data_IF_827681515522
#
_entry.id   IF_827681515522
#
_cell.length_a   1.000
_cell.length_b   1.000
_cell.length_c   1.000
_cell.angle_alpha   90.00
_cell.angle_beta   90.00
_cell.angle_gamma   90.00
#
_symmetry.space_group_name_H-M   'P 1'
#
loop_
_entity.id
_entity.type
_entity.pdbx_description
1 polymer ?
#
# COMPACT_ATOMS: atom_id res chain seq x y z
N UNK A 1 -14.58 -14.13 -14.30
CA UNK A 1 -13.01 -13.30 -13.89
C UNK A 1 -12.51 -12.68 -12.52
N UNK A 2 -11.14 -13.26 -12.24
CA UNK A 2 -10.89 -12.95 -10.57
C UNK A 2 -10.87 -11.46 -10.43
N UNK A 3 -11.96 -10.93 -9.74
CA UNK A 3 -11.47 -9.60 -9.03
C UNK A 3 -10.31 -9.09 -7.92
N UNK A 4 -9.99 -10.82 -7.26
CA UNK A 4 -8.69 -10.35 -5.98
C UNK A 4 -7.58 -11.91 -6.66
N UNK A 5 -6.44 -11.19 -6.63
CA UNK A 5 -5.64 -12.49 -6.71
C UNK A 5 -5.31 -13.17 -5.27
N UNK A 6 -5.77 -12.96 -4.19
CA UNK A 6 -6.07 -14.05 -2.96
C UNK A 6 -6.85 -13.99 -2.43
N UNK A 7 -7.13 -15.26 -1.61
CA UNK A 7 -8.56 -15.67 -1.17
C UNK A 7 -8.20 -14.92 0.30
N UNK A 8 -7.47 -14.62 0.92
CA UNK A 8 -7.03 -13.43 2.33
C UNK A 8 -7.89 -11.77 1.59
N UNK A 9 -7.26 -11.81 0.80
CA UNK A 9 -7.76 -10.16 -0.24
C UNK A 9 -9.71 -10.25 -0.14
N UNK A 10 -10.21 -11.61 -1.22
CA UNK A 10 -11.14 -12.03 -1.33
C UNK A 10 -12.28 -12.33 0.51
N UNK A 11 -11.56 -12.36 1.33
CA UNK A 11 -12.45 -13.02 2.60
C UNK A 11 -11.78 -11.41 3.44
N UNK A 12 -11.42 -10.50 3.06
CA UNK A 12 -10.72 -9.32 3.48
C UNK A 12 -12.24 -7.97 3.05
N UNK A 13 -12.09 -8.71 1.75
CA UNK A 13 -13.52 -7.42 0.97
C UNK A 13 -14.89 -7.95 1.47
N UNK A 14 -15.07 -9.58 1.62
CA UNK A 14 -16.43 -9.85 2.52
C UNK A 14 -16.67 -9.32 3.75
N UNK A 15 -15.59 -9.01 4.81
CA UNK A 15 -15.93 -8.47 5.53
C UNK A 15 -16.12 -6.78 5.34
N UNK A 16 -15.43 -6.28 4.48
CA UNK A 16 -15.82 -4.62 4.42
C UNK A 16 -16.89 -4.47 3.98
N UNK A 17 -17.51 -5.23 2.83
CA UNK A 17 -18.75 -5.34 1.91
C UNK A 17 -20.17 -5.47 3.31
N UNK A 18 -19.53 -6.43 3.60
CA UNK A 18 -21.10 -6.80 4.74
C UNK A 18 -20.92 -5.64 5.73
N UNK A 19 -20.00 -4.99 6.08
CA UNK A 19 -19.92 -4.15 7.17
C UNK A 19 -20.46 -2.69 6.33
N UNK A 20 -20.29 -2.53 5.02
CA UNK A 20 -20.18 -1.47 4.24
C UNK A 20 -22.02 -1.62 4.15
N UNK A 21 -22.38 -2.58 3.77
CA UNK A 21 -23.85 -3.13 3.95
C UNK A 21 -24.76 -2.38 4.94
N UNK A 22 -24.44 -2.96 6.26
CA UNK A 22 -25.10 -2.82 7.33
C UNK A 22 -25.02 -1.04 7.92
N UNK A 23 -23.26 -0.70 7.44
CA UNK A 23 -23.35 0.88 7.75
C UNK A 23 -24.55 1.64 7.16
N UNK A 24 -24.69 1.34 5.45
CA UNK A 24 -25.57 2.39 4.66
C UNK A 24 -27.36 1.79 5.30
N UNK A 25 -27.88 1.11 5.61
CA UNK A 25 -28.72 0.63 6.05
C UNK A 25 -28.91 1.38 7.21
N UNK A 26 -27.95 1.53 8.44
CA UNK A 26 -28.10 2.09 9.87
C UNK A 26 -28.34 1.42 10.82
N UNK A 27 -27.88 -0.40 10.37
CA UNK A 27 -28.14 -1.21 11.42
C UNK A 27 -26.84 -2.03 11.88
N UNK A 28 -25.10 -1.31 11.30
CA UNK A 28 -24.12 -1.68 11.87
C UNK A 28 -24.06 -1.98 13.54
N UNK A 29 -24.39 -1.26 14.29
CA UNK A 29 -24.33 -1.52 15.82
C UNK A 29 -25.27 -2.47 16.03
N UNK A 30 -26.41 -3.25 15.35
CA UNK A 30 -26.72 -3.92 15.97
C UNK A 30 -26.39 -5.41 15.46
N UNK A 31 -25.78 -4.91 14.48
CA UNK A 31 -25.66 -6.50 13.57
C UNK A 31 -24.07 -6.69 13.42
N UNK A 32 -23.21 -5.83 14.01
CA UNK A 32 -22.08 -6.07 13.71
C UNK A 32 -21.57 -7.49 14.44
N UNK A 33 -21.73 -8.10 15.63
CA UNK A 33 -21.61 -9.27 15.92
C UNK A 33 -22.13 -10.47 15.24
N UNK A 34 -22.81 -10.54 14.46
CA UNK A 34 -23.44 -11.62 13.64
C UNK A 34 -22.71 -11.73 12.49
N UNK A 35 -21.60 -10.41 11.78
CA UNK A 35 -21.40 -10.33 10.24
C UNK A 35 -20.68 -11.80 10.29
N UNK A 36 -19.79 -11.92 11.08
CA UNK A 36 -19.04 -13.33 11.43
C UNK A 36 -19.89 -14.79 10.76
N UNK A 37 -20.99 -14.34 11.51
CA UNK A 37 -22.21 -15.84 11.23
C UNK A 37 -22.83 -15.89 9.69
N UNK A 38 -22.77 -14.07 9.53
CA UNK A 38 -23.60 -14.02 8.00
C UNK A 38 -22.08 -14.63 6.86
N UNK A 39 -21.23 -14.18 7.12
CA UNK A 39 -19.50 -14.63 6.35
C UNK A 39 -19.50 -16.33 6.13
N UNK A 40 -19.52 -16.93 7.31
CA UNK A 40 -19.88 -18.09 7.25
C UNK A 40 -20.81 -18.82 8.33
N UNK A 41 -21.50 -19.11 7.63
CA UNK A 41 -22.70 -20.04 8.10
C UNK A 41 -22.48 -20.96 8.24
N UNK A 42 -23.31 -21.57 9.28
CA UNK A 42 -23.20 -23.25 9.27
C UNK A 42 -22.52 -23.70 10.31
N UNK A 43 -22.21 -25.12 10.21
CA UNK A 43 -21.15 -25.84 11.19
C UNK A 43 -19.57 -25.71 10.76
N UNK A 44 -19.91 -25.90 9.49
CA UNK A 44 -18.20 -26.23 8.78
C UNK A 44 -17.29 -25.35 8.34
N UNK A 45 -16.00 -24.88 8.94
CA UNK A 45 -14.64 -23.86 8.68
C UNK A 45 -15.00 -23.94 6.98
N UNK A 46 -14.48 -23.02 6.56
CA UNK A 46 -14.07 -22.73 5.48
C UNK A 46 -12.31 -23.00 5.07
N UNK A 47 -12.19 -22.14 5.89
CA UNK A 47 -10.67 -21.35 5.77
C UNK A 47 -9.57 -21.74 7.41
N UNK A 48 -10.27 -22.34 8.16
CA UNK A 48 -9.51 -22.59 9.55
C UNK A 48 -9.53 -23.86 10.47
N UNK A 49 -9.31 -24.42 11.01
CA UNK A 49 -9.38 -25.91 12.03
C UNK A 49 -10.66 -25.94 12.21
N UNK A 50 -11.56 -25.18 12.80
CA UNK A 50 -12.94 -24.97 12.85
C UNK A 50 -13.79 -23.42 12.73
N UNK A 51 -15.01 -23.91 12.59
CA UNK A 51 -16.18 -22.39 12.98
C UNK A 51 -15.70 -21.72 13.52
N UNK A 52 -15.49 -22.12 15.06
CA UNK A 52 -15.51 -21.06 16.24
C UNK A 52 -13.77 -20.07 16.48
N UNK A 53 -13.18 -20.98 15.91
CA UNK A 53 -11.57 -19.84 15.51
C UNK A 53 -11.86 -18.71 14.27
N UNK A 54 -12.17 -19.52 13.25
CA UNK A 54 -12.72 -18.91 12.16
C UNK A 54 -13.53 -18.14 12.19
N UNK A 55 -14.80 -17.40 12.75
CA UNK A 55 -15.63 -16.82 13.39
C UNK A 55 -14.98 -15.56 14.51
N UNK A 56 -13.97 -15.88 15.25
CA UNK A 56 -13.41 -15.34 16.10
C UNK A 56 -12.28 -14.40 15.49
N UNK A 57 -11.79 -14.56 14.44
CA UNK A 57 -11.00 -13.99 13.48
C UNK A 57 -11.70 -13.23 12.77
N UNK A 58 -12.96 -13.65 12.04
CA UNK A 58 -13.56 -12.70 11.87
C UNK A 58 -13.95 -11.50 12.37
N UNK A 59 -14.58 -11.68 13.35
CA UNK A 59 -14.73 -10.42 14.94
C UNK A 59 -14.07 -9.95 14.99
N UNK A 60 -12.56 -9.73 14.77
CA UNK A 60 -11.38 -8.70 14.70
C UNK A 60 -11.09 -8.42 13.59
N UNK A 61 -11.43 -9.03 12.47
CA UNK A 61 -11.29 -8.39 10.94
C UNK A 61 -12.70 -7.26 11.05
N UNK A 62 -13.51 -7.63 11.23
CA UNK A 62 -15.09 -6.57 11.99
C UNK A 62 -14.59 -5.34 12.75
N UNK A 63 -13.91 -5.71 13.42
CA UNK A 63 -13.22 -4.51 14.14
C UNK A 63 -12.61 -3.85 13.29
N UNK A 64 -11.41 -4.35 12.85
CA UNK A 64 -10.39 -3.18 11.47
C UNK A 64 -11.37 -2.78 10.82
N UNK A 65 -12.08 -3.40 10.06
CA UNK A 65 -13.49 -2.58 8.99
C UNK A 65 -14.04 -1.69 9.45
N UNK A 66 -14.10 -1.17 11.08
CA UNK A 66 -14.29 -0.48 11.68
C UNK A 66 -13.96 1.01 12.19
N UNK A 67 -12.36 0.64 11.55
CA UNK A 67 -11.58 1.60 12.45
C UNK A 67 -10.34 1.03 12.61
N UNK A 68 -10.16 -0.09 13.49
CA UNK A 68 -9.29 -0.84 14.28
C UNK A 68 -9.60 -0.07 15.85
N UNK A 69 -8.55 -0.11 15.80
CA UNK A 69 -7.95 0.20 17.30
C UNK A 69 -7.31 1.56 17.21
N UNK A 70 -8.14 2.61 17.80
CA UNK A 70 -7.91 3.96 17.95
C UNK A 70 -6.90 4.27 18.78
N UNK A 71 -6.38 3.53 19.73
CA UNK A 71 -5.25 3.57 20.47
C UNK A 71 -3.82 3.51 20.09
N UNK A 72 -3.60 2.64 18.93
CA UNK A 72 -2.62 2.39 18.14
C UNK A 72 -2.65 3.32 16.52
N UNK A 73 -1.70 4.03 16.82
CA UNK A 73 -1.29 5.43 16.00
C UNK A 73 -0.94 4.87 14.10
N UNK A 74 -0.75 3.68 14.56
CA UNK A 74 -0.32 2.89 12.52
C UNK A 74 -1.80 2.35 12.52
N UNK A 75 -1.15 2.66 10.81
CA UNK A 75 -2.60 2.05 9.85
C UNK A 75 -2.64 0.56 10.00
N UNK A 76 -1.25 0.00 10.07
CA UNK A 76 -1.39 -1.49 9.96
C UNK A 76 -1.40 -2.42 11.69
N UNK A 77 -1.81 -3.28 11.48
CA UNK A 77 -2.45 -4.04 12.94
C UNK A 77 -2.24 -5.27 12.10
N UNK A 78 -2.02 -6.28 13.66
CA UNK A 78 -1.94 -7.56 13.74
C UNK A 78 -3.49 -8.07 14.79
N UNK A 79 -3.73 -9.01 13.89
CA UNK A 79 -4.84 -9.71 14.31
C UNK A 79 -4.24 -11.00 14.88
N UNK A 80 -3.70 -11.15 16.50
CA UNK A 80 -3.32 -11.66 17.25
C UNK A 80 -3.07 -13.54 16.98
N UNK A 81 -5.12 -13.56 17.21
CA UNK A 81 -5.53 -14.90 16.99
C UNK A 81 -5.52 -15.79 15.74
N UNK A 82 -5.24 -14.99 14.50
CA UNK A 82 -5.03 -15.05 13.24
C UNK A 82 -3.46 -15.78 12.96
N UNK A 83 -2.52 -15.30 13.79
CA UNK A 83 -1.05 -15.13 13.95
C UNK A 83 -0.41 -16.32 14.37
N UNK A 84 -0.95 -17.64 14.23
CA UNK A 84 -0.64 -18.88 15.29
C UNK A 84 0.00 -19.82 14.08
N UNK A 85 -0.48 -19.65 12.94
CA UNK A 85 0.15 -20.91 11.84
C UNK A 85 1.94 -20.69 11.07
N UNK A 86 2.31 -19.81 11.52
CA UNK A 86 3.51 -19.57 11.24
C UNK A 86 4.63 -20.03 12.24
N UNK A 87 5.50 -20.41 11.21
CA UNK A 87 6.89 -21.06 12.20
C UNK A 87 7.55 -20.13 12.92
N UNK A 88 8.08 -20.65 14.17
CA UNK A 88 8.72 -19.58 14.88
C UNK A 88 10.33 -19.01 14.46
N UNK A 89 10.13 -19.27 13.47
CA UNK A 89 11.16 -18.61 12.76
C UNK A 89 12.95 -18.86 13.00
N UNK A 90 13.84 -19.08 11.95
CA UNK A 90 14.90 -19.88 12.45
C UNK A 90 15.08 -21.19 11.45
N UNK A 91 16.45 -21.51 11.49
CA UNK A 91 16.90 -23.02 11.15
C UNK A 91 15.72 -23.79 11.72
N UNK A 92 15.44 -24.72 11.03
CA UNK A 92 14.84 -25.75 11.50
C UNK A 92 15.18 -27.12 10.87
N UNK A 93 15.13 -28.49 11.15
CA UNK A 93 15.78 -29.57 10.66
C UNK A 93 14.18 -30.48 10.17
N UNK A 94 14.54 -30.64 8.73
CA UNK A 94 13.28 -31.31 7.83
C UNK A 94 13.37 -32.88 8.45
N UNK A 95 11.76 -33.27 8.27
CA UNK A 95 11.56 -34.89 7.94
C UNK A 95 13.06 -35.44 6.74
N UNK A 96 13.63 -34.78 5.82
CA UNK A 96 14.19 -35.15 4.97
C UNK A 96 16.03 -35.27 5.60
N UNK A 97 16.16 -34.98 6.93
CA UNK A 97 17.31 -35.46 7.51
C UNK A 97 17.02 -37.26 7.68
N UNK A 98 18.51 -37.47 7.38
CA UNK A 98 18.79 -39.13 7.13
C UNK A 98 19.38 -39.65 8.16
N UNK A 99 19.80 -39.01 9.48
CA UNK A 99 20.37 -38.79 10.09
C UNK A 99 22.10 -39.50 10.01
N UNK A 100 22.77 -39.14 9.11
CA UNK A 100 23.83 -39.41 8.40
C UNK A 100 25.25 -39.76 9.48
N UNK A 101 25.89 -40.35 9.24
CA UNK A 101 27.28 -40.67 10.15
C UNK A 101 28.32 -39.45 10.40
N UNK A 102 27.92 -38.76 9.44
CA UNK A 102 29.10 -38.21 9.06
C UNK A 102 28.71 -36.71 9.81
N UNK A 103 28.23 -36.60 10.37
CA UNK A 103 27.43 -34.81 11.62
C UNK A 103 27.77 -33.70 10.86
N UNK A 104 28.11 -33.24 9.67
CA UNK A 104 28.69 -32.45 9.33
C UNK A 104 28.09 -31.07 9.84
N UNK A 105 26.75 -31.20 10.17
CA UNK A 105 25.83 -29.99 10.73
C UNK A 105 26.39 -29.67 12.20
N UNK A 106 26.47 -30.47 13.05
CA UNK A 106 27.12 -30.57 14.28
C UNK A 106 28.38 -29.99 14.28
N UNK A 107 29.18 -30.75 13.71
CA UNK A 107 30.75 -29.99 13.42
C UNK A 107 30.96 -29.14 13.17
N UNK A 108 30.02 -28.50 12.01
CA UNK A 108 29.69 -27.13 11.31
C UNK A 108 29.11 -25.88 12.78
N UNK A 109 28.48 -26.10 13.56
CA UNK A 109 28.11 -25.53 14.59
C UNK A 109 28.85 -25.25 15.79
N UNK A 110 29.14 -24.26 15.54
CA UNK A 110 30.35 -23.18 16.75
C UNK A 110 29.81 -23.37 18.11
N UNK A 111 28.09 -23.10 18.07
CA UNK A 111 27.27 -22.78 19.86
C UNK A 111 27.22 -24.21 20.14
N UNK A 112 27.25 -25.63 19.19
CA UNK A 112 26.94 -26.30 20.37
C UNK A 112 25.57 -26.62 20.31
N UNK A 113 24.78 -26.26 18.91
CA UNK A 113 23.52 -25.81 19.39
C UNK A 113 22.64 -27.49 18.06
N UNK A 114 23.33 -28.25 18.07
CA UNK A 114 22.57 -29.29 17.51
C UNK A 114 23.04 -30.41 17.92
N UNK A 115 22.07 -31.53 18.12
CA UNK A 115 22.04 -32.61 19.00
C UNK A 115 21.09 -33.71 18.16
N UNK A 116 21.25 -34.82 18.69
CA UNK A 116 20.49 -36.56 17.36
C UNK A 116 19.67 -36.62 18.93
N UNK A 117 18.75 -36.91 18.18
CA UNK A 117 17.73 -38.44 18.78
C UNK A 117 18.34 -39.72 19.05
N UNK A 118 17.15 -40.59 19.35
CA UNK A 118 17.41 -42.22 19.36
C UNK A 118 17.34 -42.74 18.13
N UNK A 119 17.31 -41.49 16.85
CA UNK A 119 16.53 -42.40 15.71
C UNK A 119 17.72 -41.47 14.87
N UNK A 120 18.76 -40.98 15.39
CA UNK A 120 19.90 -39.99 14.94
C UNK A 120 19.55 -38.80 13.80
N UNK A 121 18.52 -38.61 14.07
CA UNK A 121 17.61 -37.14 13.55
C UNK A 121 18.52 -35.81 14.25
N UNK A 122 19.01 -35.36 13.01
CA UNK A 122 19.58 -33.56 14.43
C UNK A 122 18.15 -32.90 14.74
N UNK A 123 18.81 -31.76 15.85
CA UNK A 123 17.92 -31.28 16.23
C UNK A 123 18.66 -29.77 16.55
N UNK A 124 17.96 -28.50 16.67
CA UNK A 124 18.41 -27.54 16.91
C UNK A 124 17.87 -26.77 18.42
N UNK A 125 18.68 -26.74 18.96
CA UNK A 125 18.22 -26.17 20.24
C UNK A 125 18.38 -24.36 20.00
N UNK A 126 17.47 -24.00 19.85
CA UNK A 126 16.80 -22.78 19.56
C UNK A 126 17.22 -21.94 20.63
N UNK A 127 17.56 -21.84 21.73
CA UNK A 127 18.20 -21.50 23.22
C UNK A 127 19.07 -20.81 22.89
N UNK A 128 20.35 -21.84 21.91
CA UNK A 128 21.85 -21.75 21.71
C UNK A 128 22.42 -21.44 20.10
N UNK A 129 21.14 -21.64 19.35
CA UNK A 129 21.19 -21.44 18.02
C UNK A 129 21.26 -20.00 17.66
N UNK A 130 22.61 -19.13 16.97
CA UNK A 130 22.79 -17.74 16.79
C UNK A 130 22.32 -17.57 14.84
N UNK A 131 21.80 -18.53 14.45
CA UNK A 131 20.90 -18.28 13.43
C UNK A 131 22.19 -18.21 11.87
N UNK A 132 23.35 -18.48 12.50
CA UNK A 132 24.32 -18.32 11.32
C UNK A 132 24.61 -19.13 9.92
N UNK A 133 23.66 -19.94 10.02
CA UNK A 133 23.63 -20.69 8.73
C UNK A 133 24.34 -21.99 8.26
N UNK A 134 25.37 -21.85 9.11
CA UNK A 134 26.64 -22.96 8.76
C UNK A 134 26.38 -24.34 8.64
N UNK A 135 25.45 -24.61 9.57
CA UNK A 135 24.95 -26.40 9.92
C UNK A 135 23.77 -26.23 7.86
N UNK A 136 23.29 -25.73 7.76
CA UNK A 136 22.72 -25.64 6.30
C UNK A 136 23.73 -25.67 5.07
N UNK A 137 24.38 -24.81 5.42
CA UNK A 137 25.65 -25.13 4.27
C UNK A 137 26.16 -26.20 3.75
N UNK A 138 26.00 -27.33 4.43
CA UNK A 138 26.72 -28.14 5.02
C UNK A 138 26.26 -29.57 4.89
N UNK A 139 24.95 -29.43 4.86
CA UNK A 139 23.83 -30.46 4.70
C UNK A 139 23.58 -31.58 3.35
N UNK A 140 24.07 -32.28 3.12
CA UNK A 140 24.55 -32.73 2.15
C UNK A 140 22.88 -32.91 1.38
N UNK A 141 21.82 -33.45 2.16
CA UNK A 141 20.49 -33.72 2.14
C UNK A 141 19.60 -32.68 2.19
N UNK A 142 20.19 -31.03 2.43
CA UNK A 142 19.19 -29.85 2.31
C UNK A 142 18.13 -30.13 3.58
N UNK A 143 18.59 -30.83 4.50
CA UNK A 143 17.52 -30.74 5.34
C UNK A 143 17.20 -29.68 6.21
N UNK A 144 18.50 -28.88 6.35
CA UNK A 144 18.46 -27.72 7.15
C UNK A 144 17.44 -26.77 6.48
N UNK A 145 16.63 -25.63 7.18
CA UNK A 145 16.05 -24.61 6.20
C UNK A 145 15.59 -23.28 7.39
N UNK A 146 16.06 -22.02 6.55
CA UNK A 146 15.94 -21.25 8.00
C UNK A 146 14.74 -20.83 7.33
N UNK A 147 13.38 -20.95 7.93
CA UNK A 147 11.84 -20.31 7.70
C UNK A 147 11.97 -18.95 8.15
N UNK A 148 12.10 -18.11 7.48
CA UNK A 148 11.38 -16.70 7.81
C UNK A 148 10.10 -16.85 7.55
N UNK A 149 9.42 -16.32 8.41
CA UNK A 149 7.87 -15.51 8.23
C UNK A 149 7.41 -14.68 6.92
N UNK A 150 6.75 -14.78 6.09
CA UNK A 150 6.34 -14.01 5.24
C UNK A 150 6.21 -12.60 5.23
N UNK A 151 5.93 -11.73 6.69
CA UNK A 151 5.97 -10.83 6.83
C UNK A 151 7.15 -9.92 7.96
N UNK A 152 7.97 -10.80 7.91
CA UNK A 152 9.29 -10.19 8.25
C UNK A 152 10.15 -10.58 7.13
N UNK A 153 9.95 -11.32 6.43
CA UNK A 153 10.69 -11.14 5.05
C UNK A 153 10.29 -9.84 3.64
N UNK A 154 9.20 -9.77 4.21
CA UNK A 154 8.44 -8.77 3.01
C UNK A 154 8.94 -7.22 3.85
N UNK A 155 9.30 -7.15 4.97
CA UNK A 155 9.55 -6.36 6.14
C UNK A 155 11.03 -6.14 6.15
N UNK A 156 11.54 -5.24 4.59
CA UNK A 156 12.40 -4.46 4.51
C UNK A 156 13.24 -3.66 5.31
N UNK A 157 12.38 -2.70 5.83
CA UNK A 157 12.92 -1.91 7.15
C UNK A 157 12.87 -2.43 8.55
N UNK A 158 12.74 -3.70 8.96
CA UNK A 158 12.81 -4.84 9.92
C UNK A 158 12.27 -4.26 10.93
N UNK A 159 10.96 -3.85 10.57
CA UNK A 159 9.86 -2.92 11.33
C UNK A 159 9.21 -4.54 12.64
N UNK A 160 9.14 -5.73 12.28
CA UNK A 160 8.81 -6.80 12.23
C UNK A 160 9.27 -7.80 12.91
N UNK A 161 8.76 -8.00 14.00
CA UNK A 161 9.83 -8.98 15.02
C UNK A 161 8.51 -10.03 15.41
N UNK A 162 9.04 -10.86 16.35
CA UNK A 162 8.02 -12.11 17.09
C UNK A 162 7.80 -11.85 18.50
N UNK A 163 6.74 -11.69 19.06
CA UNK A 163 6.54 -11.49 20.08
C UNK A 163 6.71 -12.69 21.21
N UNK A 164 6.48 -12.92 22.39
CA UNK A 164 6.35 -14.16 23.16
C UNK A 164 5.59 -14.92 23.28
N UNK A 165 3.90 -15.02 22.81
CA UNK A 165 2.65 -15.90 22.43
C UNK A 165 2.98 -16.03 20.60
N UNK A 166 4.29 -15.86 20.03
CA UNK A 166 4.28 -16.45 18.69
C UNK A 166 3.67 -15.46 17.72
N UNK A 167 2.57 -14.30 18.05
CA UNK A 167 2.12 -13.26 17.14
C UNK A 167 3.37 -12.46 16.80
N UNK A 168 3.26 -11.62 15.34
CA UNK A 168 4.47 -10.99 14.89
C UNK A 168 3.63 -9.49 16.01
N UNK A 169 4.72 -8.47 15.54
CA UNK A 169 4.97 -7.41 16.71
C UNK A 169 5.54 -6.58 15.99
N UNK A 170 4.73 -5.04 15.55
CA UNK A 170 5.30 -4.24 14.58
C UNK A 170 5.44 -3.17 15.70
N UNK A 171 6.84 -2.80 15.41
CA UNK A 171 7.15 -1.57 16.07
C UNK A 171 7.10 -0.53 15.17
N UNK A 172 6.50 0.19 15.47
CA UNK A 172 6.14 1.38 15.39
C UNK A 172 6.70 2.99 14.92
N UNK A 173 7.67 3.00 15.46
CA UNK A 173 8.72 4.01 15.37
C UNK A 173 9.63 3.63 13.93
N UNK A 174 9.54 2.37 13.44
CA UNK A 174 10.51 1.82 12.30
C UNK A 174 9.15 1.78 11.30
N UNK A 175 7.93 1.63 11.64
CA UNK A 175 6.92 0.92 10.75
C UNK A 175 6.65 2.23 9.75
N UNK A 176 6.77 1.96 8.26
CA UNK A 176 6.38 3.16 7.39
C UNK A 176 4.77 3.18 6.50
N UNK A 177 4.35 2.42 7.35
CA UNK A 177 3.07 1.67 6.99
C UNK A 177 2.79 1.67 5.58
N UNK A 178 4.01 1.03 4.81
CA UNK A 178 4.10 0.26 3.39
C UNK A 178 2.93 -0.80 3.00
N UNK A 179 2.86 -1.66 3.76
CA UNK A 179 1.62 -2.71 3.62
C UNK A 179 2.26 -3.71 2.94
N UNK A 180 3.43 -4.06 2.22
CA UNK A 180 3.89 -5.07 2.08
C UNK A 180 4.25 -6.19 2.95
N UNK A 181 3.90 -6.25 4.08
CA UNK A 181 3.39 -6.96 5.19
C UNK A 181 1.95 -7.84 5.26
N UNK A 182 1.11 -6.83 4.57
CA UNK A 182 -0.22 -6.92 4.71
C UNK A 182 -0.66 -7.83 2.77
N UNK A 183 0.29 -8.07 2.76
CA UNK A 183 0.01 -8.32 1.19
C UNK A 183 0.68 -10.03 1.27
N UNK A 184 1.67 -9.94 1.84
CA UNK A 184 2.31 -11.49 2.05
C UNK A 184 2.07 -12.08 3.22
N UNK A 185 0.88 -11.82 3.99
CA UNK A 185 0.37 -12.41 5.04
C UNK A 185 -0.50 -13.54 4.05
N UNK A 186 0.44 -14.96 4.61
CA UNK A 186 -0.88 -15.97 3.76
C UNK A 186 -2.10 -16.52 4.49
N UNK A 187 -1.99 -15.95 5.99
CA UNK A 187 -3.03 -16.26 6.96
C UNK A 187 -3.95 -14.92 6.89
N UNK A 188 -3.33 -13.71 6.55
CA UNK A 188 -4.20 -12.23 6.36
C UNK A 188 -4.30 -11.45 8.07
N UNK A 189 -3.52 -12.23 8.78
CA UNK A 189 -2.95 -11.87 10.25
C UNK A 189 -2.56 -10.13 10.38
N UNK A 190 -2.16 -9.89 9.13
CA UNK A 190 -1.63 -8.46 8.79
C UNK A 190 -2.91 -8.09 8.51
N UNK A 191 -3.05 -6.82 8.70
CA UNK A 191 -4.10 -5.80 7.82
C UNK A 191 -3.99 -4.48 8.14
N UNK A 192 -4.43 -3.80 7.60
CA UNK A 192 -4.84 -1.97 7.27
C UNK A 192 -5.87 -1.65 8.02
N UNK A 193 -6.04 -0.81 8.73
CA UNK A 193 -7.92 -0.49 9.20
C UNK A 193 -7.73 0.21 8.02
N UNK A 194 -9.37 -0.09 7.99
CA UNK A 194 -10.33 0.89 7.10
C UNK A 194 -11.29 1.99 7.66
N UNK A 195 -11.38 3.00 6.89
CA UNK A 195 -11.66 4.17 7.16
C UNK A 195 -13.24 4.13 6.37
N UNK A 196 -13.85 2.92 5.35
CA UNK A 196 -14.72 2.73 4.81
C UNK A 196 -16.15 3.25 5.45
N UNK A 197 -16.15 3.48 6.76
CA UNK A 197 -17.45 4.33 7.50
C UNK A 197 -17.41 5.55 7.58
N UNK A 198 -16.45 6.27 7.66
CA UNK A 198 -15.69 7.39 7.10
C UNK A 198 -16.40 8.12 5.91
N UNK A 199 -15.91 7.27 4.89
CA UNK A 199 -16.47 7.27 4.32
C UNK A 199 -18.09 7.13 3.76
N UNK A 200 -18.61 6.45 3.90
CA UNK A 200 -19.96 6.16 3.65
C UNK A 200 -20.96 7.38 4.65
N UNK A 201 -20.15 7.58 5.79
CA UNK A 201 -20.72 8.88 6.29
C UNK A 201 -20.58 10.12 5.67
N UNK A 202 -19.73 10.58 4.88
CA UNK A 202 -19.23 11.71 4.31
C UNK A 202 -20.69 11.68 2.92
N UNK A 203 -20.54 10.43 2.44
CA UNK A 203 -21.78 10.52 1.81
C UNK A 203 -23.07 10.26 1.86
N UNK A 204 -23.42 10.26 3.04
CA UNK A 204 -24.38 10.34 3.51
C UNK A 204 -25.05 11.47 3.82
N UNK A 205 -24.10 12.48 4.67
CA UNK A 205 -24.38 13.68 4.87
C UNK A 205 -24.57 14.91 3.79
N UNK A 206 -23.73 14.16 2.23
CA UNK A 206 -23.84 15.14 0.84
C UNK A 206 -24.86 14.52 0.64
N UNK A 207 -25.58 13.27 0.73
CA UNK A 207 -26.92 13.30 -0.04
C UNK A 207 -28.40 13.82 0.90
N UNK A 208 -27.54 14.30 1.74
CA UNK A 208 -28.34 15.19 2.97
C UNK A 208 -28.95 16.87 2.97
N UNK A 209 -27.55 17.09 2.68
CA UNK A 209 -27.74 18.24 2.68
C UNK A 209 -26.47 18.54 1.20
N UNK A 210 -27.07 18.78 -0.22
CA UNK A 210 -26.94 19.30 -1.93
C UNK A 210 -25.87 20.07 -1.72
N UNK A 211 -25.49 21.00 -0.45
CA UNK A 211 -24.85 21.76 -0.27
C UNK A 211 -23.41 21.66 -0.32
N UNK A 212 -23.06 20.29 0.73
CA UNK A 212 -21.63 19.66 0.21
C UNK A 212 -21.55 18.82 -0.82
N UNK A 213 -20.66 19.58 -1.63
CA UNK A 213 -19.52 18.54 -2.60
C UNK A 213 -18.88 17.55 -2.61
N UNK A 214 -18.78 16.46 -2.71
CA UNK A 214 -18.49 15.37 -2.74
C UNK A 214 -17.13 15.09 -3.77
N UNK A 215 -15.64 15.27 -3.90
CA UNK A 215 -15.05 14.83 -4.37
C UNK A 215 -14.25 13.49 -3.78
N UNK A 216 -14.21 12.36 -5.13
CA UNK A 216 -13.26 11.61 -5.47
C UNK A 216 -11.95 11.86 -6.09
N UNK A 217 -10.96 11.72 -5.25
CA UNK A 217 -9.29 11.78 -5.89
C UNK A 217 -8.90 10.71 -6.15
N UNK A 218 -9.07 10.91 -7.83
CA UNK A 218 -8.39 8.97 -7.90
C UNK A 218 -7.23 8.78 -8.04
N UNK A 219 -6.38 7.59 -7.93
CA UNK A 219 -4.99 7.89 -8.18
C UNK A 219 -4.61 6.74 -9.83
N UNK A 220 -4.43 7.15 -10.31
CA UNK A 220 -4.20 6.64 -11.79
C UNK A 220 -3.70 5.48 -12.37
N UNK A 221 -3.40 4.77 -11.18
CA UNK A 221 -3.52 3.40 -11.08
C UNK A 221 -4.72 2.38 -11.20
N UNK A 222 -5.64 2.93 -10.74
CA UNK A 222 -7.16 2.95 -11.38
C UNK A 222 -7.62 2.09 -12.62
N UNK A 223 -6.40 2.34 -13.57
CA UNK A 223 -6.60 2.29 -15.21
C UNK A 223 -6.14 0.30 -15.05
N UNK A 224 -5.39 0.20 -14.12
CA UNK A 224 -5.16 -1.31 -14.15
C UNK A 224 -5.82 -1.94 -13.07
N UNK A 225 -6.74 -1.53 -12.53
CA UNK A 225 -7.08 -2.47 -11.49
C UNK A 225 -9.00 -3.25 -11.39
N UNK A 226 -9.70 -2.26 -11.95
CA UNK A 226 -10.97 -2.90 -12.42
C UNK A 226 -10.94 -3.49 -13.59
N UNK A 227 -10.18 -4.59 -13.86
CA UNK A 227 -9.94 -4.85 -15.17
C UNK A 227 -10.84 -5.43 -15.98
N UNK A 228 -12.39 -6.18 -15.44
CA UNK A 228 -13.76 -6.53 -15.51
C UNK A 228 -14.59 -5.55 -15.87
N UNK A 229 -14.37 -4.40 -16.00
CA UNK A 229 -15.06 -2.60 -16.20
C UNK A 229 -14.31 -2.15 -17.08
N UNK A 230 -14.82 -1.19 -17.72
CA UNK A 230 -13.90 -0.21 -18.26
C UNK A 230 -13.66 0.96 -17.18
N UNK A 231 -12.86 1.81 -17.68
CA UNK A 231 -12.70 3.13 -16.09
C UNK A 231 -13.67 4.14 -16.37
N UNK A 232 -14.34 4.48 -17.61
CA UNK A 232 -15.48 5.13 -17.67
C UNK A 232 -16.53 4.34 -16.89
N UNK A 233 -16.94 3.02 -17.01
CA UNK A 233 -17.88 2.75 -16.23
C UNK A 233 -17.92 2.95 -14.03
N UNK A 234 -16.27 2.63 -14.02
CA UNK A 234 -15.93 2.82 -12.46
C UNK A 234 -16.31 4.57 -12.77
N UNK A 235 -16.00 5.26 -13.15
CA UNK A 235 -16.49 6.83 -12.67
C UNK A 235 -17.64 6.68 -12.81
N UNK A 236 -18.48 6.59 -13.34
CA UNK A 236 -20.16 6.34 -13.26
C UNK A 236 -20.94 5.44 -11.90
N UNK A 237 -19.89 4.48 -11.39
CA UNK A 237 -20.16 3.91 -10.33
C UNK A 237 -19.64 4.61 -8.74
N UNK A 238 -18.60 5.46 -9.25
CA UNK A 238 -18.62 6.58 -7.83
C UNK A 238 -19.43 8.02 -8.16
N UNK A 239 -19.70 8.30 -9.17
CA UNK A 239 -20.80 9.22 -9.21
C UNK A 239 -22.11 8.47 -8.47
N UNK A 240 -22.69 7.25 -8.60
CA UNK A 240 -23.33 6.34 -8.47
C UNK A 240 -23.82 6.47 -6.70
N UNK A 241 -22.48 5.72 -6.19
CA UNK A 241 -22.00 5.88 -4.68
C UNK A 241 -22.51 7.24 -3.66
N UNK A 242 -22.44 8.30 -4.72
CA UNK A 242 -22.95 9.85 -4.22
C UNK A 242 -21.68 10.76 -4.36
N UNK A 243 -20.74 10.77 -4.88
CA UNK A 243 -19.58 11.60 -5.35
C UNK A 243 -19.95 12.28 -6.58
N UNK A 244 -20.24 13.68 -6.23
CA UNK A 244 -20.31 14.64 -6.87
C UNK A 244 -19.69 14.86 -8.59
N UNK A 245 -18.24 15.04 -8.00
CA UNK A 245 -17.41 15.19 -8.81
C UNK A 245 -15.83 13.95 -8.98
N UNK A 246 -15.84 13.39 -10.00
CA UNK A 246 -14.16 12.53 -10.02
C UNK A 246 -13.09 12.98 -10.71
N UNK A 247 -11.95 13.46 -9.68
CA UNK A 247 -10.63 14.07 -10.46
C UNK A 247 -10.07 13.37 -10.31
N UNK A 248 -8.72 13.54 -11.19
CA UNK A 248 -7.64 12.27 -11.20
C UNK A 248 -6.36 12.84 -10.48
N UNK A 249 -5.98 12.51 -9.28
CA UNK A 249 -4.36 12.46 -8.78
C UNK A 249 -3.46 12.80 -9.42
N UNK A 250 -3.59 12.80 -10.78
CA UNK A 250 -2.65 12.76 -12.03
C UNK A 250 -2.44 13.75 -12.13
N UNK A 251 -3.38 15.13 -11.87
CA UNK A 251 -3.43 16.64 -12.10
C UNK A 251 -2.55 17.30 -11.21
N UNK A 252 -3.27 16.61 -10.45
CA UNK A 252 -2.24 16.94 -8.64
C UNK A 252 -0.28 16.14 -9.14
N UNK A 253 -0.31 15.85 -9.84
CA UNK A 253 0.99 15.38 -10.28
C UNK A 253 1.74 15.81 -11.54
N UNK A 254 0.91 16.56 -11.99
CA UNK A 254 1.34 17.25 -13.01
C UNK A 254 1.81 18.82 -12.75
N UNK A 255 0.66 19.14 -11.45
CA UNK A 255 1.26 20.51 -11.06
C UNK A 255 2.69 19.75 -10.03
N UNK A 256 2.41 18.84 -9.59
CA UNK A 256 3.94 18.53 -8.51
C UNK A 256 5.03 18.48 -9.61
N UNK A 257 5.08 17.86 -10.63
CA UNK A 257 5.96 17.68 -11.43
C UNK A 257 6.45 18.75 -11.87
N UNK A 258 6.01 20.36 -12.46
CA UNK A 258 6.17 21.80 -12.63
C UNK A 258 7.13 22.24 -11.13
N UNK A 259 6.31 21.96 -10.03
CA UNK A 259 6.72 22.91 -8.94
C UNK A 259 8.42 22.07 -8.64
N UNK A 260 8.40 20.38 -8.45
CA UNK A 260 9.40 19.66 -8.13
C UNK A 260 10.69 20.19 -9.47
N UNK A 261 10.27 20.24 -10.51
CA UNK A 261 11.55 20.46 -11.23
C UNK A 261 12.25 21.37 -11.64
N UNK A 262 11.26 23.01 -11.04
CA UNK A 262 11.76 23.86 -10.53
C UNK A 262 12.61 24.13 -9.21
N UNK A 263 12.01 23.33 -8.21
CA UNK A 263 13.31 23.03 -6.94
C UNK A 263 14.48 22.50 -7.10
N UNK A 264 14.12 21.30 -7.73
CA UNK A 264 15.52 20.43 -8.64
C UNK A 264 16.50 21.53 -9.23
N UNK A 265 16.16 22.08 -10.11
CA UNK A 265 16.97 23.06 -10.76
C UNK A 265 17.68 24.33 -9.71
N UNK A 266 16.89 24.50 -8.71
CA UNK A 266 17.46 25.74 -7.83
C UNK A 266 18.26 25.09 -7.16
N UNK A 267 18.05 23.93 -6.46
CA UNK A 267 18.85 22.94 -5.56
C UNK A 267 19.93 22.19 -5.98
N UNK A 268 19.68 21.51 -7.57
CA UNK A 268 20.99 21.03 -7.83
C UNK A 268 20.79 19.27 -7.28
N UNK A 269 20.08 19.50 -6.24
CA UNK A 269 19.95 17.75 -5.68
C UNK A 269 18.18 17.67 -4.62
N UNK A 270 17.51 16.53 -5.31
CA UNK A 270 15.91 16.26 -4.68
C UNK A 270 16.05 15.15 -4.28
N UNK A 271 15.40 14.32 -3.63
CA UNK A 271 14.25 13.27 -3.65
C UNK A 271 13.28 13.67 -3.53
N UNK A 272 11.96 12.44 -4.63
CA UNK A 272 10.73 12.95 -4.25
C UNK A 272 10.18 12.98 -3.30
N UNK A 273 8.58 13.29 -2.74
CA UNK A 273 8.03 13.45 -1.98
C UNK A 273 6.29 13.04 -1.72
N UNK A 274 6.57 12.34 -3.23
CA UNK A 274 5.06 11.58 -3.31
C UNK A 274 4.64 10.43 -2.67
N UNK A 275 5.52 9.66 -2.54
CA UNK A 275 5.38 8.18 -1.78
C UNK A 275 5.46 8.73 0.18
N UNK A 276 4.21 8.62 0.47
CA UNK A 276 4.62 8.94 1.96
C UNK A 276 5.31 7.99 2.54
N UNK A 277 5.27 7.10 1.99
CA UNK A 277 6.18 5.39 3.30
C UNK A 277 7.63 6.03 2.66
N UNK A 278 8.17 6.33 1.75
CA UNK A 278 9.74 6.82 1.24
C UNK A 278 10.01 7.89 2.06
N UNK A 279 8.95 9.16 2.03
CA UNK A 279 9.51 10.25 2.94
C UNK A 279 9.45 10.18 4.19
N UNK A 280 8.53 8.73 5.21
CA UNK A 280 8.59 8.52 6.48
C UNK A 280 10.02 7.28 6.61
N UNK A 281 10.45 7.08 5.54
CA UNK A 281 11.49 5.95 5.68
C UNK A 281 12.88 6.63 5.63
N UNK A 282 12.57 7.87 4.72
CA UNK A 282 13.72 8.92 4.81
C UNK A 282 13.90 9.52 6.54
N UNK A 283 12.70 10.06 6.96
CA UNK A 283 12.83 10.57 7.98
C UNK A 283 13.38 9.77 9.35
N UNK A 284 12.72 8.83 9.47
CA UNK A 284 13.36 7.54 10.31
C UNK A 284 14.69 7.03 10.60
N UNK A 285 15.04 6.70 9.01
CA UNK A 285 16.62 5.79 8.40
C UNK A 285 17.34 6.50 8.35
N UNK A 286 16.85 7.98 7.21
CA UNK A 286 18.01 8.64 6.90
C UNK A 286 18.15 10.33 7.27
N UNK A 287 17.97 11.14 8.79
CA UNK A 287 17.58 12.06 9.11
C UNK A 287 18.28 13.38 8.46
N UNK A 288 19.71 12.70 7.81
CA UNK A 288 20.11 13.60 7.05
C UNK A 288 19.97 13.58 5.81
N UNK A 289 19.02 13.12 5.39
CA UNK A 289 18.69 13.26 4.08
C UNK A 289 17.05 14.10 3.88
N UNK A 290 16.85 14.53 5.27
CA UNK A 290 15.26 15.00 5.18
C UNK A 290 15.48 16.43 4.40
N UNK A 291 16.75 17.38 4.57
CA UNK A 291 16.76 18.85 3.55
C UNK A 291 16.37 18.40 2.30
N UNK A 292 17.13 17.19 1.95
CA UNK A 292 16.57 17.06 0.19
C UNK A 292 14.74 16.40 -0.12
N UNK A 293 14.30 16.47 0.96
CA UNK A 293 13.03 15.93 0.45
C UNK A 293 12.57 16.71 -0.10
N UNK A 294 11.84 16.74 -1.38
CA UNK A 294 11.37 17.75 -1.85
C UNK A 294 10.46 18.12 -1.55
N UNK A 295 9.81 20.05 -1.29
CA UNK A 295 8.91 20.41 -0.08
C UNK A 295 7.62 19.85 -0.66
N UNK A 296 7.00 20.06 -1.89
CA UNK A 296 5.90 19.88 -2.07
C UNK A 296 5.58 19.08 -1.54
N UNK A 297 4.10 19.23 -1.48
CA UNK A 297 2.98 18.09 -0.93
C UNK A 297 2.71 16.68 -2.17
N UNK A 298 2.59 15.78 -1.28
CA UNK A 298 2.21 14.93 -2.53
C UNK A 298 1.03 15.31 -3.49
N UNK A 299 1.13 14.45 -4.64
CA UNK A 299 -0.45 14.65 -5.67
C UNK A 299 -1.83 14.77 -5.35
N UNK A 300 -1.90 13.66 -4.85
CA UNK A 300 -3.06 13.88 -3.93
C UNK A 300 -3.61 14.74 -2.65
N UNK A 301 -2.33 15.34 -2.45
CA UNK A 301 -2.82 16.93 -0.89
C UNK A 301 -2.58 17.92 -1.88
N UNK A 302 -1.75 18.02 -3.11
CA UNK A 302 -1.45 19.11 -3.92
C UNK A 302 -3.20 19.56 -4.74
N UNK A 303 -3.68 18.82 -5.75
CA UNK A 303 -5.14 18.65 -6.13
C UNK A 303 -5.89 18.77 -4.99
N UNK A 304 -6.03 18.16 -3.96
CA UNK A 304 -7.08 18.33 -2.78
C UNK A 304 -6.91 19.68 -2.07
N UNK A 305 -5.85 20.22 -1.97
CA UNK A 305 -5.30 21.43 -1.50
C UNK A 305 -6.19 23.07 -2.48
N UNK A 306 -5.91 22.55 -3.94
CA UNK A 306 -6.43 23.64 -5.13
C UNK A 306 -8.15 23.20 -5.02
N UNK A 307 -8.59 22.26 -4.80
CA UNK A 307 -10.24 22.13 -4.86
C UNK A 307 -10.50 23.09 -3.24
N UNK A 308 -9.91 22.53 -1.99
CA UNK A 308 -10.37 23.10 -0.92
C UNK A 308 -10.19 24.82 -1.03
N UNK A 309 -9.38 25.04 -2.14
CA UNK A 309 -9.32 26.63 -2.21
C UNK A 309 -9.99 27.40 -2.75
N UNK A 310 -10.86 26.77 -3.76
CA UNK A 310 -11.89 26.94 -4.88
C UNK A 310 -13.27 26.56 -4.62
N UNK A 311 -13.57 25.21 -3.95
CA UNK A 311 -14.39 24.82 -3.16
C UNK A 311 -14.88 25.38 -2.24
N UNK A 312 -15.81 25.91 -1.59
CA UNK A 312 -16.55 26.40 -0.03
C UNK A 312 -16.89 24.90 -0.02
N UNK A 313 -17.09 24.34 0.89
CA UNK A 313 -18.29 23.20 1.47
C UNK A 313 -17.86 21.91 0.68
N UNK A 314 -16.62 21.58 0.10
CA UNK A 314 -16.72 20.27 0.18
C UNK A 314 -15.85 19.31 0.96
N UNK A 315 -15.69 18.18 0.36
CA UNK A 315 -15.27 16.86 0.99
C UNK A 315 -14.83 15.90 -0.16
N UNK A 316 -13.38 15.84 0.33
CA UNK A 316 -12.61 15.31 -0.50
C UNK A 316 -11.85 13.52 -0.01
N UNK A 317 -12.28 12.73 -0.76
CA UNK A 317 -11.87 11.01 -0.13
C UNK A 317 -11.05 10.77 -1.55
N UNK A 318 -9.66 10.47 -0.77
CA UNK A 318 -8.37 9.75 -1.93
C UNK A 318 -8.58 8.45 -1.79
N UNK A 319 -9.07 8.07 -3.11
CA UNK A 319 -8.91 6.38 -3.27
C UNK A 319 -7.91 6.09 -4.59
N UNK A 320 -6.89 5.02 -3.79
CA UNK A 320 -5.98 4.55 -4.50
C UNK A 320 -5.35 3.19 -3.69
N UNK A 321 -4.08 2.78 -4.18
CA UNK A 321 -3.40 1.12 -3.73
C UNK A 321 -2.69 1.35 -2.59
N UNK A 322 -2.99 2.74 -1.97
CA UNK A 322 -1.82 2.86 -0.72
C UNK A 322 -2.28 2.94 0.60
N UNK A 323 -1.44 2.25 1.67
CA UNK A 323 -1.84 2.28 2.70
C UNK A 323 -1.40 3.20 3.31
N UNK A 324 -0.24 3.51 3.10
CA UNK A 324 0.60 4.85 3.56
C UNK A 324 -0.44 6.00 3.59
N UNK A 325 -1.00 6.17 1.98
CA UNK A 325 -1.83 7.45 1.85
C UNK A 325 -2.96 7.81 3.73
N UNK A 326 -3.61 6.28 3.85
CA UNK A 326 -4.05 6.34 4.95
C UNK A 326 -3.63 7.28 6.24
N UNK A 327 -2.36 6.87 6.66
CA UNK A 327 -1.83 7.75 7.52
C UNK A 327 -1.45 9.10 7.10
N UNK A 328 -1.15 9.45 5.80
CA UNK A 328 -0.71 10.68 5.64
C UNK A 328 -1.99 11.62 5.13
N UNK A 329 -2.99 11.58 5.11
CA UNK A 329 -4.44 12.26 5.34
C UNK A 329 -4.13 12.28 7.10
N UNK A 330 -3.79 12.10 7.75
CA UNK A 330 -3.70 12.48 9.35
C UNK A 330 -2.81 13.68 9.69
N UNK A 331 -1.41 13.72 9.05
CA UNK A 331 -0.67 14.41 9.41
C UNK A 331 -1.41 16.02 9.01
N UNK A 332 -0.49 16.64 10.33
CA UNK A 332 -1.43 18.14 10.53
C UNK A 332 -1.27 19.27 8.85
N UNK A 333 0.27 18.28 8.07
CA UNK A 333 0.06 19.30 6.72
C UNK A 333 -1.02 18.78 5.52
N UNK A 334 -1.91 17.76 6.03
CA UNK A 334 -2.52 17.29 4.61
C UNK A 334 -3.56 17.42 5.19
N UNK A 335 -4.19 16.86 6.88
CA UNK A 335 -5.81 16.85 7.16
C UNK A 335 -6.27 17.78 6.99
N UNK A 336 -6.18 19.24 6.66
CA UNK A 336 -6.83 20.68 6.47
C UNK A 336 -7.30 20.36 5.06
N UNK A 337 -6.33 18.93 3.52
CA UNK A 337 -6.96 19.30 2.42
C UNK A 337 -7.69 18.03 2.04
N UNK A 338 -7.70 16.93 2.75
CA UNK A 338 -7.97 15.63 2.31
C UNK A 338 -9.02 14.89 3.69
N UNK A 339 -10.06 14.66 3.14
CA UNK A 339 -11.30 14.72 4.65
C UNK A 339 -10.90 12.64 4.97
N UNK A 340 -10.77 11.86 4.17
CA UNK A 340 -10.63 10.26 3.82
C UNK A 340 -9.32 9.84 2.99
N UNK A 341 -8.95 8.82 3.15
CA UNK A 341 -8.61 7.64 2.25
C UNK A 341 -8.81 6.46 2.54
N UNK A 342 -9.28 5.83 1.03
CA UNK A 342 -9.34 4.71 1.06
C UNK A 342 -8.81 3.78 -0.22
N UNK A 343 -8.94 2.17 0.09
CA UNK A 343 -7.86 1.61 -1.17
C UNK A 343 -8.94 1.29 -2.37
N UNK A 344 -8.38 0.52 -3.60
CA UNK A 344 -9.62 -0.26 -4.22
C UNK A 344 -9.89 -1.39 -3.75
N UNK A 345 -9.55 -1.79 -2.56
CA UNK A 345 -10.29 -3.09 -1.82
C UNK A 345 -11.86 -2.91 -1.38
N UNK A 346 -11.47 -1.43 -0.88
CA UNK A 346 -12.35 -0.61 -0.05
C UNK A 346 -13.29 -0.23 -1.04
N UNK A 347 -12.85 0.11 -2.08
CA UNK A 347 -14.02 0.52 -3.36
C UNK A 347 -14.80 -0.10 -3.92
N UNK A 348 -14.16 -1.55 -3.97
CA UNK A 348 -14.80 -2.54 -4.59
C UNK A 348 -16.07 -3.02 -3.78
N UNK A 349 -15.72 -3.15 -2.06
CA UNK A 349 -16.54 -3.23 -1.09
C UNK A 349 -17.82 -2.41 -1.17
N UNK A 350 -17.27 -0.97 -1.39
CA UNK A 350 -18.84 0.15 -1.80
C UNK A 350 -19.59 -0.21 -2.76
N UNK A 351 -18.99 -0.65 -3.90
CA UNK A 351 -19.72 -1.03 -5.11
C UNK A 351 -20.71 -1.78 -4.48
N UNK A 352 -20.20 -3.64 -4.81
CA UNK A 352 -21.19 -4.75 -3.77
C UNK A 352 -22.07 -4.31 -3.07
N UNK A 353 -21.46 -3.43 -1.51
CA UNK A 353 -22.30 -3.11 -0.51
C UNK A 353 -23.54 -2.55 -1.11
N UNK A 354 -23.97 -1.75 -2.33
CA UNK A 354 -24.83 -1.11 -2.88
C UNK A 354 -25.82 -1.67 -4.33
N UNK A 355 -24.97 -2.67 -4.08
CA UNK A 355 -25.17 -3.82 -5.56
C UNK A 355 -25.36 -2.76 -6.49
N UNK A 356 -24.36 -1.88 -7.14
CA UNK A 356 -23.56 -1.44 -7.86
C UNK A 356 -22.16 -2.11 -8.69
N UNK A 357 -23.54 -3.07 -10.09
CA UNK A 357 -22.66 -3.56 -11.08
C UNK A 357 -22.18 -2.92 -12.19
N UNK A 358 -20.91 -2.31 -11.45
CA UNK A 358 -20.22 -1.67 -12.36
C UNK A 358 -19.91 -2.05 -14.03
N UNK A 359 -20.31 -2.85 -14.39
CA UNK A 359 -20.14 -3.61 -15.65
C UNK A 359 -21.43 -3.31 -16.99
N UNK A 360 -22.35 -2.81 -16.31
CA UNK A 360 -23.63 -2.84 -16.90
C UNK A 360 -23.70 -1.19 -16.74
N UNK A 361 -22.72 -0.09 -16.26
CA UNK A 361 -23.19 1.30 -16.32
C UNK A 361 -22.86 1.89 -17.62
N UNK A 362 -22.92 3.29 -17.67
CA UNK A 362 -22.60 3.90 -19.25
C UNK A 362 -21.25 4.36 -18.74
N UNK A 363 -20.28 4.60 -19.80
CA UNK A 363 -19.00 4.68 -19.84
C UNK A 363 -19.30 6.35 -19.19
N UNK A 364 -18.28 7.17 -18.24
CA UNK A 364 -18.02 8.25 -17.60
C UNK A 364 -17.00 9.03 -18.37
N UNK A 365 -16.68 10.25 -18.14
CA UNK A 365 -15.43 10.95 -19.00
C UNK A 365 -14.56 11.11 -17.61
N UNK A 366 -12.83 10.62 -17.76
CA UNK A 366 -12.59 10.93 -16.65
C UNK A 366 -10.45 11.39 -17.54
N UNK A 367 -10.91 12.72 -17.56
CA UNK A 367 -9.41 13.16 -18.51
C UNK A 367 -9.45 14.74 -18.14
N UNK A 368 -8.66 14.81 -16.86
CA UNK A 368 -8.00 15.41 -16.58
C UNK A 368 -6.61 16.15 -16.28
N UNK A 369 -5.87 15.22 -16.67
CA UNK A 369 -4.34 15.29 -16.62
C UNK A 369 -3.94 14.69 -18.06
N UNK A 370 -2.42 15.20 -17.84
CA UNK A 370 -1.08 14.63 -19.18
C UNK A 370 -1.21 13.47 -19.15
N UNK A 371 -0.65 12.95 -20.06
CA UNK A 371 0.55 11.76 -20.34
C UNK A 371 1.32 11.36 -19.18
N UNK A 372 2.25 12.99 -18.95
CA UNK A 372 3.08 12.19 -17.47
C UNK A 372 2.63 12.56 -16.14
N UNK A 373 1.65 12.79 -15.63
CA UNK A 373 0.47 12.81 -14.43
C UNK A 373 -0.08 11.50 -14.41
N UNK A 374 -0.41 10.97 -15.18
CA UNK A 374 -0.92 9.38 -15.51
C UNK A 374 0.08 8.22 -15.26
N UNK A 375 1.23 8.58 -15.89
CA UNK A 375 2.32 7.30 -15.27
C UNK A 375 3.58 8.05 -14.27
N UNK A 376 2.94 8.54 -13.32
CA UNK A 376 3.40 8.86 -12.10
C UNK A 376 2.98 7.43 -11.10
N UNK A 377 2.06 6.51 -11.58
CA UNK A 377 1.86 5.87 -10.96
C UNK A 377 2.85 4.28 -10.83
N UNK A 378 3.79 4.32 -12.37
CA UNK A 378 4.73 3.30 -12.19
C UNK A 378 6.36 3.84 -11.94
N UNK A 379 6.81 2.90 -11.25
CA UNK A 379 8.56 3.81 -10.99
C UNK A 379 9.03 4.04 -12.51
N UNK A 380 9.68 5.03 -12.15
CA UNK A 380 10.33 5.76 -13.26
C UNK A 380 9.16 6.84 -13.84
N UNK A 381 8.10 6.87 -13.63
CA UNK A 381 6.96 8.08 -14.18
C UNK A 381 7.54 9.19 -13.78
N UNK A 382 7.89 9.38 -12.28
CA UNK A 382 8.23 10.40 -12.06
C UNK A 382 9.59 11.24 -12.68
N UNK A 383 10.24 10.47 -12.60
CA UNK A 383 11.45 10.99 -13.18
C UNK A 383 11.22 11.30 -14.60
N UNK A 384 10.59 10.92 -15.64
CA UNK A 384 10.22 11.15 -16.84
C UNK A 384 9.26 12.27 -16.86
N UNK A 385 8.70 12.59 -15.65
CA UNK A 385 7.68 13.67 -15.73
C UNK A 385 8.52 15.40 -15.03
N UNK A 386 9.61 14.68 -14.20
CA UNK A 386 10.78 15.99 -13.81
C UNK A 386 10.73 16.37 -15.38
N UNK A 387 11.43 15.20 -15.98
CA UNK A 387 12.52 15.77 -17.12
C UNK A 387 11.58 16.61 -17.93
N UNK A 388 10.57 15.89 -18.28
CA UNK A 388 9.39 17.25 -18.99
C UNK A 388 9.13 18.37 -18.65
N UNK A 389 9.01 18.60 -17.56
CA UNK A 389 8.96 19.78 -16.50
C UNK A 389 10.14 20.81 -16.79
N UNK A 390 10.95 20.02 -16.70
CA UNK A 390 12.40 21.16 -17.01
C UNK A 390 12.12 21.66 -18.27
N UNK A 391 11.91 20.95 -19.63
CA UNK A 391 12.35 21.46 -20.33
C UNK A 391 11.27 21.96 -21.12
N UNK A 392 9.56 21.87 -20.46
CA UNK A 392 8.63 22.61 -20.27
C UNK A 392 8.92 24.08 -20.24
N UNK A 393 9.34 24.47 -18.92
CA UNK A 393 9.86 25.05 -18.23
C UNK A 393 11.11 26.07 -19.05
N UNK A 394 11.79 25.55 -19.55
CA UNK A 394 13.31 26.06 -20.61
C UNK A 394 14.35 25.79 -19.45
N UNK A 395 14.15 25.17 -18.54
CA UNK A 395 15.73 24.95 -17.64
C UNK A 395 16.43 23.41 -18.20
N UNK A 396 17.05 23.97 -19.44
CA UNK A 396 17.69 23.09 -20.36
C UNK A 396 19.10 22.98 -20.38
N UNK A 397 19.49 24.03 -19.15
CA UNK A 397 20.84 24.20 -18.45
C UNK A 397 21.30 23.36 -17.73
N UNK A 398 20.00 22.44 -16.76
CA UNK A 398 20.09 21.76 -15.65
C UNK A 398 19.86 20.06 -16.61
N UNK A 399 21.09 19.36 -16.19
CA UNK A 399 21.38 18.27 -16.72
C UNK A 399 20.66 16.92 -15.81
N UNK A 400 19.32 16.30 -15.96
CA UNK A 400 18.77 15.33 -14.84
C UNK A 400 19.95 13.97 -15.00
N UNK A 401 19.78 14.16 -14.20
CA UNK A 401 20.65 12.54 -13.54
C UNK A 401 19.51 11.52 -12.42
N UNK A 402 18.53 10.97 -13.03
CA UNK A 402 17.41 10.47 -11.89
C UNK A 402 18.16 9.61 -11.89
N UNK A 403 17.81 8.74 -10.22
CA UNK A 403 18.12 7.37 -10.18
C UNK A 403 16.60 6.64 -9.60
N UNK A 404 15.49 6.31 -10.13
CA UNK A 404 14.44 5.64 -9.47
C UNK A 404 14.82 4.32 -9.31
N UNK A 405 13.79 4.34 -8.05
CA UNK A 405 14.13 3.45 -7.08
C UNK A 405 13.00 2.47 -6.94
N UNK A 406 12.37 1.26 -7.36
CA UNK A 406 11.84 -0.02 -7.44
C UNK A 406 12.09 -0.89 -6.63
N UNK A 407 10.82 -0.06 -5.12
CA UNK A 407 11.12 -0.71 -4.02
C UNK A 407 11.77 -0.08 -2.91
N UNK A 408 11.25 -0.44 -1.59
CA UNK A 408 12.01 0.25 -0.46
C UNK A 408 13.52 -0.09 -0.48
N UNK A 409 13.86 -1.51 -1.29
CA UNK A 409 15.53 -2.00 -0.59
C UNK A 409 16.53 -0.85 -1.98
N UNK A 410 15.94 -0.87 -2.86
CA UNK A 410 16.08 0.04 -3.94
C UNK A 410 16.45 1.50 -3.39
N UNK A 411 15.48 2.12 -3.06
CA UNK A 411 15.45 3.38 -1.97
C UNK A 411 16.54 3.05 -1.13
N UNK A 412 16.81 2.23 -0.20
CA UNK A 412 17.43 1.59 1.07
C UNK A 412 19.24 2.17 0.50
N UNK A 413 19.51 1.13 -1.26
CA UNK A 413 20.71 1.54 -1.45
C UNK A 413 21.27 2.83 -2.04
N UNK A 414 19.92 3.36 -2.65
CA UNK A 414 20.10 4.95 -3.29
C UNK A 414 20.46 5.65 -2.17
N UNK A 415 19.51 5.65 -1.08
CA UNK A 415 20.39 6.83 0.00
C UNK A 415 21.08 6.35 0.37
N UNK A 416 21.83 5.28 0.80
CA UNK A 416 23.35 4.65 1.27
C UNK A 416 24.24 5.47 0.51
N UNK A 417 24.38 5.31 -1.09
CA UNK A 417 25.09 5.63 -1.74
C UNK A 417 24.96 6.81 -1.81
N UNK A 418 24.10 7.72 -2.29
CA UNK A 418 24.29 9.10 -1.71
C UNK A 418 25.02 9.92 -0.60
N UNK A 419 24.72 9.04 0.63
CA UNK A 419 24.98 10.05 1.68
C UNK A 419 26.63 9.29 1.92
N UNK A 420 27.34 8.94 1.34
CA UNK A 420 28.52 8.43 0.99
C UNK A 420 29.01 9.12 -0.44
N UNK A 421 28.09 9.49 -1.00
CA UNK A 421 28.89 10.42 -2.06
C UNK A 421 29.29 9.48 -3.18
N UNK A 422 28.73 8.30 -3.00
CA UNK A 422 28.90 7.22 -4.27
C UNK A 422 27.59 7.09 -5.04
N UNK A 423 26.88 8.00 -5.42
CA UNK A 423 26.24 8.10 -5.94
C UNK A 423 25.59 9.13 -7.53
N UNK A 424 26.24 9.14 -8.23
CA UNK A 424 26.14 10.58 -9.13
C UNK A 424 24.55 10.94 -10.12
N UNK A 425 23.56 10.93 -9.23
CA UNK A 425 22.22 11.27 -9.45
C UNK A 425 22.60 12.22 -8.85
N UNK A 426 21.45 13.61 -9.21
CA UNK A 426 20.90 14.88 -8.67
C UNK A 426 19.30 14.67 -8.45
N UNK A 427 18.96 13.39 -8.46
CA UNK A 427 17.45 13.19 -8.46
C UNK A 427 16.88 12.06 -7.97
N UNK A 428 16.48 11.63 -6.66
CA UNK A 428 16.07 10.12 -6.38
C UNK A 428 14.69 9.73 -6.46
N UNK A 429 14.00 9.79 -7.33
CA UNK A 429 12.55 9.02 -7.53
C UNK A 429 12.43 7.59 -6.36
N UNK A 430 12.07 7.76 -5.09
CA UNK A 430 11.75 6.92 -4.11
C UNK A 430 10.54 6.21 -4.46
N UNK A 431 10.08 4.98 -4.58
CA UNK A 431 8.86 3.92 -4.93
C UNK A 431 8.81 3.08 -3.58
N UNK A 432 8.31 3.24 -2.14
CA UNK A 432 8.46 2.18 -1.51
C UNK A 432 7.94 0.38 -1.73
N UNK A 433 6.84 0.72 -3.17
CA UNK A 433 6.13 -0.45 -3.08
C UNK A 433 7.21 -0.87 -4.57
N UNK A 434 7.00 -2.13 -5.31
CA UNK A 434 7.74 -2.89 -6.14
C UNK A 434 7.11 -2.44 -7.45
N UNK A 435 7.24 -2.31 -8.87
CA UNK A 435 6.46 -1.57 -9.36
C UNK A 435 6.18 -0.42 -9.73
N UNK A 436 6.33 1.00 -8.33
CA UNK A 436 5.74 1.69 -7.95
C UNK A 436 4.28 1.47 -7.13
N UNK A 437 3.49 2.47 -7.83
CA UNK A 437 1.60 2.50 -6.78
C UNK A 437 0.99 1.53 -7.56
N UNK A 438 1.15 0.74 -8.51
CA UNK A 438 0.89 -0.20 -8.97
C UNK A 438 1.44 -1.76 -8.40
N UNK A 439 2.15 -1.49 -7.59
CA UNK A 439 1.85 -2.89 -6.60
C UNK A 439 1.84 -2.37 -5.20
N UNK A 440 1.09 -1.48 -5.09
CA UNK A 440 0.29 -1.39 -3.75
C UNK A 440 -0.30 -1.95 -2.46
N UNK A 441 -0.13 -2.39 -1.68
CA UNK A 441 -0.88 -3.42 -0.79
C UNK A 441 -2.86 -3.18 -1.19
N UNK A 442 -3.49 -2.38 -1.60
CA UNK A 442 -4.29 -2.09 -1.25
C UNK A 442 -5.22 -2.24 -3.06
N UNK A 443 -4.47 -2.90 -3.61
CA UNK A 443 -4.08 -2.79 -5.11
C UNK A 443 -5.58 -4.17 -5.06
N UNK A 444 -5.98 -4.16 -6.24
CA UNK A 444 -6.84 -5.20 -6.62
C UNK A 444 -6.22 -6.73 -6.98
N UNK A 445 -5.20 -6.41 -7.95
CA UNK A 445 -4.35 -7.08 -8.66
C UNK A 445 -2.86 -6.65 -8.77
N UNK A 446 -1.98 -7.38 -8.76
CA UNK A 446 -0.73 -7.71 -8.92
C UNK A 446 0.08 -8.30 -10.13
N UNK A 447 0.82 -7.55 -10.38
CA UNK A 447 1.80 -7.93 -11.85
C UNK A 447 1.87 -7.42 -13.08
N UNK A 448 2.82 -7.76 -13.75
CA UNK A 448 3.76 -6.54 -14.81
C UNK A 448 2.69 -5.93 -15.97
N UNK A 449 1.85 -6.41 -16.11
CA UNK A 449 0.62 -5.67 -16.64
C UNK A 449 -0.02 -4.91 -16.61
N UNK A 450 0.42 -4.49 -15.44
CA UNK A 450 -0.15 -3.05 -14.29
C UNK A 450 0.72 -1.98 -15.00
N UNK A 451 1.96 -2.24 -15.27
CA UNK A 451 2.71 -1.21 -15.84
C UNK A 451 1.93 -0.58 -17.60
N UNK A 452 1.72 -1.82 -18.13
CA UNK A 452 1.76 -1.68 -19.54
C UNK A 452 -0.13 -1.14 -19.70
N UNK A 453 -1.01 -0.95 -18.38
CA UNK A 453 -2.56 -0.67 -18.66
C UNK A 453 -2.07 1.11 -18.13
N UNK A 454 -1.29 1.10 -17.57
CA UNK A 454 -0.81 2.87 -16.91
C UNK A 454 -0.02 3.44 -17.96
N UNK A 455 1.00 2.93 -18.90
CA UNK A 455 1.53 3.26 -19.90
C UNK A 455 0.71 3.37 -20.91
N UNK A 456 -0.78 2.79 -21.31
CA UNK A 456 -1.66 2.79 -22.08
C UNK A 456 -2.50 3.89 -21.53
N UNK A 457 -3.13 4.10 -20.74
CA UNK A 457 -3.88 4.87 -19.88
C UNK A 457 -3.52 6.42 -19.97
N UNK A 458 -1.92 6.40 -19.55
CA UNK A 458 -1.32 7.85 -20.13
C UNK A 458 -1.32 8.27 -21.47
N UNK A 459 -1.08 7.57 -22.81
CA UNK A 459 -1.30 7.99 -23.83
C UNK A 459 -2.55 8.14 -24.55
N UNK A 460 -3.66 7.69 -23.41
CA UNK A 460 -5.31 8.10 -23.79
C UNK A 460 -5.55 9.59 -23.35
N UNK A 461 -4.28 10.30 -22.61
CA UNK A 461 -4.80 11.57 -21.89
C UNK A 461 -5.18 12.81 -23.41
N UNK A 462 -5.95 13.40 -23.34
CA UNK A 462 -6.42 14.60 -24.12
C UNK A 462 -5.02 15.62 -23.96
N UNK A 463 -4.53 15.82 -23.16
CA UNK A 463 -3.14 17.08 -22.99
C UNK A 463 -1.98 16.59 -23.01
N UNK A 464 -1.12 16.47 -24.03
CA UNK A 464 -0.02 15.69 -23.84
C UNK A 464 1.25 16.54 -23.13
N UNK A 465 0.68 17.60 -22.44
CA UNK A 465 1.89 18.59 -21.82
C UNK A 465 1.61 18.68 -20.56
N UNK A 466 2.28 18.45 -19.56
CA UNK A 466 2.20 19.75 -18.26
C UNK A 466 0.93 20.60 -17.81
N UNK A 467 2.25 21.48 -19.10
CA UNK A 467 1.67 23.10 -18.87
C UNK A 467 0.22 22.89 -19.18
N UNK A 468 -0.70 22.42 -20.36
CA UNK A 468 -1.58 22.35 -21.25
C UNK A 468 -2.33 21.83 -19.87
N UNK A 469 -1.88 20.46 -19.23
CA UNK A 469 -3.15 19.70 -18.26
C UNK A 469 -3.56 20.96 -17.15
N UNK A 470 -2.58 21.98 -16.87
CA UNK A 470 -2.58 22.50 -15.79
C UNK A 470 -3.30 23.90 -16.21
N UNK A 471 -2.96 24.20 -17.30
CA UNK A 471 -3.88 25.32 -17.80
C UNK A 471 -5.40 25.66 -17.76
N UNK A 472 -5.83 24.68 -17.69
CA UNK A 472 -6.98 24.27 -17.28
C UNK A 472 -7.61 24.80 -15.42
N UNK A 473 -6.47 24.69 -14.51
CA UNK A 473 -6.86 25.68 -13.21
C UNK A 473 -6.79 26.90 -13.36
N UNK A 474 -7.25 27.79 -12.73
CA UNK A 474 -7.42 28.93 -12.49
C UNK A 474 -6.28 29.48 -11.70
N UNK A 475 -5.12 28.84 -11.97
CA UNK A 475 -4.11 29.33 -10.96
C UNK A 475 -3.28 30.77 -11.07
N UNK A 476 -3.81 31.89 -10.70
CA UNK A 476 -2.33 32.66 -10.10
C UNK A 476 -1.16 31.59 -9.47
N UNK A 477 -0.36 31.38 -9.97
CA UNK A 477 1.10 30.11 -9.34
C UNK A 477 1.70 31.39 -9.46
N UNK A 478 1.91 32.16 -8.34
CA UNK A 478 2.79 33.08 -8.04
C UNK A 478 3.99 32.81 -7.43
#
# INVERSE_FOLDING_TARGET
MRKFDTKVQYLKYKVLREVARQAWNATLLENAINIPNIIVPGKIPTMRCCVYKERAILAERVKLAMGGNKSNPNVIEVIDIACDECPMGGYEVTNSCRGCLAHRCEDACRFGAITFDQNHVAHIDKTKCKECGACSKVCPYSAIHNYKRPCESACKIKAISVGDEKQAVIDNNKCIACGACVYQCPFGAISDKSYILNVIDILKKSQQDKSIKTYAVVAPSISSQFTYAKLGQVVTGLKKLGFHTVIEAALGADMVAQAESKELAEKGFLTSSCCPAFVSYIEKTFPQMTPYVSHNLSPMATISKYIKEHEENCRIVFIGPCTAKKGEVRKDSVKPYVDEAITFEELQALFDSKDIDITTLEEGVLDNASYFGRIFARCGGLADAVAEGLKEQGLTDFQLKACSCDGIEECRIALLKKSKNMLDANFIEGMACVGGCIGGAGCLTHGEKNKAEVDKYGKQAYEKTISDAISVLKTDIK
#
